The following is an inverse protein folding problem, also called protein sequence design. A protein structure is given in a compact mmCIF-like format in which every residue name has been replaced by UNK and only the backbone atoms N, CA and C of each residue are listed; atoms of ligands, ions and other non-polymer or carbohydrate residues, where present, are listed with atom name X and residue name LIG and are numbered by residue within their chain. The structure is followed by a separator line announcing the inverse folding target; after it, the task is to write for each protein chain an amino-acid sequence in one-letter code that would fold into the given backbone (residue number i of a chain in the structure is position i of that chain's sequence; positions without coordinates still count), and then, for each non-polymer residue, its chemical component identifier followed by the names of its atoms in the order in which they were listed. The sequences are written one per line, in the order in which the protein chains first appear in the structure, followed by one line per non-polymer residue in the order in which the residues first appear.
data_IF_933909131270
#
_entry.id   IF_933909131270
#
_cell.length_a   1.000
_cell.length_b   1.000
_cell.length_c   1.000
_cell.angle_alpha   90.00
_cell.angle_beta   90.00
_cell.angle_gamma   90.00
#
_symmetry.space_group_name_H-M   'P 1'
#
loop_
_entity.id
_entity.type
_entity.pdbx_description
1 polymer ?
#
# COMPACT_ATOMS: atom_id res chain seq x y z
N UNK A 1 -14.74 11.50 16.56
CA UNK A 1 -15.06 11.86 15.55
C UNK A 1 -14.19 10.08 15.29
N UNK A 2 -15.00 9.09 14.42
CA UNK A 2 -14.43 7.85 14.15
C UNK A 2 -14.04 8.19 13.15
N UNK A 3 -12.36 8.25 12.50
CA UNK A 3 -11.59 8.18 11.74
C UNK A 3 -12.26 7.06 10.44
N UNK A 4 -12.67 7.90 9.47
CA UNK A 4 -12.92 6.88 8.13
C UNK A 4 -11.96 5.92 7.76
N UNK A 5 -11.69 4.68 8.08
CA UNK A 5 -10.59 4.17 7.70
C UNK A 5 -11.26 3.19 6.03
N UNK A 6 -11.05 3.17 5.24
CA UNK A 6 -11.36 2.32 3.68
C UNK A 6 -10.57 1.64 3.92
N UNK A 7 -10.92 -0.34 3.62
CA UNK A 7 -10.74 -1.18 4.33
C UNK A 7 -11.25 -2.00 2.59
N UNK A 8 -9.90 -2.61 1.98
CA UNK A 8 -10.02 -2.68 0.80
C UNK A 8 -8.71 -4.11 0.80
N UNK A 9 -9.39 -5.40 -0.23
CA UNK A 9 -8.21 -6.52 -0.41
C UNK A 9 -7.85 -6.12 -1.75
N UNK A 10 -6.88 -6.58 -2.08
CA UNK A 10 -5.98 -6.78 -3.29
C UNK A 10 -5.39 -7.98 -3.38
N UNK A 11 -5.45 -8.52 -5.01
CA UNK A 11 -4.87 -9.70 -4.96
C UNK A 11 -4.52 -10.29 -6.46
N UNK A 12 -3.19 -10.64 -6.56
CA UNK A 12 -2.02 -11.04 -7.86
C UNK A 12 -1.44 -11.98 -8.13
N UNK A 13 -2.19 -12.93 -9.05
CA UNK A 13 -1.45 -14.42 -8.63
C UNK A 13 -1.62 -15.14 -7.31
N UNK A 14 -0.64 -15.88 -6.71
CA UNK A 14 -0.52 -16.41 -5.55
C UNK A 14 -0.65 -15.31 -4.21
N UNK A 15 -0.21 -13.80 -4.38
CA UNK A 15 -0.03 -12.95 -3.80
C UNK A 15 -1.93 -12.21 -3.50
N UNK A 16 -1.96 -11.72 -2.07
CA UNK A 16 -3.24 -11.26 -1.39
C UNK A 16 -2.00 -9.92 -0.48
N UNK A 17 -3.12 -8.53 -0.64
CA UNK A 17 -2.81 -7.63 0.20
C UNK A 17 -4.02 -6.88 1.02
N UNK A 18 -3.44 -6.70 1.99
CA UNK A 18 -4.63 -5.79 2.72
C UNK A 18 -4.96 -4.55 2.71
N UNK A 19 -5.26 -3.56 2.57
CA UNK A 19 -4.99 -1.92 1.83
C UNK A 19 -5.67 -1.75 3.49
N UNK A 20 -4.88 -0.17 4.46
CA UNK A 20 -6.07 0.48 5.17
C UNK A 20 -5.56 2.09 4.46
N UNK A 21 -6.60 2.58 4.01
CA UNK A 21 -6.77 3.65 3.24
C UNK A 21 -7.46 4.28 4.62
N UNK A 22 -6.45 6.09 5.03
CA UNK A 22 -7.18 6.89 5.76
C UNK A 22 -6.75 8.25 5.06
N UNK A 23 -7.32 9.40 5.42
CA UNK A 23 -7.34 10.49 5.18
C UNK A 23 -5.55 10.80 5.99
N UNK A 24 -4.78 11.60 4.73
CA UNK A 24 -3.71 11.32 5.61
C UNK A 24 -2.82 12.26 4.28
N UNK A 25 -1.11 12.32 5.22
CA UNK A 25 -0.31 12.75 4.09
C UNK A 25 0.23 12.33 3.50
N UNK A 26 -0.18 10.97 2.71
CA UNK A 26 0.01 10.09 1.65
C UNK A 26 1.13 9.35 1.50
N UNK A 27 1.55 8.94 2.91
CA UNK A 27 2.78 7.85 3.11
C UNK A 27 2.32 6.82 2.92
N UNK A 28 2.79 5.79 2.18
CA UNK A 28 2.60 4.56 1.89
C UNK A 28 3.46 3.44 2.49
N UNK A 29 2.82 2.49 3.98
CA UNK A 29 3.87 1.73 4.42
C UNK A 29 3.16 0.64 4.31
N UNK A 30 3.99 -1.05 4.02
CA UNK A 30 3.73 -2.10 3.74
C UNK A 30 4.59 -2.61 4.59
N UNK A 31 3.81 -3.45 5.54
CA UNK A 31 4.39 -3.99 6.74
C UNK A 31 5.72 -3.76 7.44
N UNK A 32 4.79 -2.34 8.23
CA UNK A 32 6.06 -1.67 8.98
C UNK A 32 7.07 -1.00 8.28
N UNK A 33 7.61 -1.29 6.64
CA UNK A 33 8.42 -0.67 6.07
C UNK A 33 8.06 0.48 5.09
N UNK A 34 9.12 1.41 4.39
CA UNK A 34 8.65 1.93 3.09
C UNK A 34 8.44 1.57 2.27
N UNK A 35 7.93 1.96 1.45
CA UNK A 35 7.48 1.05 -0.03
C UNK A 35 9.69 0.94 -0.64
N UNK A 36 10.27 1.92 -0.71
CA UNK A 36 11.23 2.01 -0.75
C UNK A 36 12.06 1.03 -0.19
N UNK A 37 12.21 0.34 0.89
CA UNK A 37 12.65 -0.57 1.58
C UNK A 37 12.33 -2.28 1.45
N UNK A 38 10.31 -2.11 1.29
CA UNK A 38 10.08 -3.24 1.20
C UNK A 38 10.19 -3.78 -0.60
N UNK A 39 9.63 -2.84 -1.36
CA UNK A 39 10.41 -2.99 -3.17
C UNK A 39 11.42 -2.86 -3.39
N UNK A 40 12.82 -3.61 -3.07
CA UNK A 40 14.03 -3.73 -4.05
C UNK A 40 14.21 -3.98 -5.40
N UNK A 41 12.78 -3.76 -6.19
CA UNK A 41 12.62 -3.26 -7.52
C UNK A 41 12.01 -2.24 -7.96
N UNK A 42 12.63 -0.83 -8.27
CA UNK A 42 11.93 -0.17 -8.93
C UNK A 42 10.88 -0.19 -9.36
N UNK A 43 10.92 -1.05 -10.41
CA UNK A 43 9.59 -1.41 -11.57
C UNK A 43 8.34 -1.68 -10.84
N UNK A 44 8.98 -2.05 -9.34
CA UNK A 44 7.48 -2.63 -8.01
C UNK A 44 7.22 -1.37 -7.85
N UNK A 45 7.93 -0.17 -7.16
CA UNK A 45 7.43 0.93 -6.58
C UNK A 45 6.84 1.74 -7.65
N UNK A 46 7.39 1.71 -9.36
CA UNK A 46 6.29 2.59 -10.05
C UNK A 46 4.81 2.15 -10.21
N UNK A 47 4.79 0.85 -10.56
CA UNK A 47 3.13 0.04 -10.32
C UNK A 47 2.51 0.50 -9.17
N UNK A 48 3.01 0.26 -8.09
CA UNK A 48 1.84 0.73 -6.59
C UNK A 48 1.60 1.87 -6.65
N UNK A 49 2.21 3.14 -7.31
CA UNK A 49 2.30 4.66 -7.63
C UNK A 49 1.65 4.76 -8.90
N UNK A 50 1.26 3.98 -9.62
CA UNK A 50 0.52 3.66 -10.68
C UNK A 50 -1.41 4.13 -10.22
N UNK A 51 -1.99 4.77 -10.51
CA UNK A 51 -4.03 4.23 -10.06
C UNK A 51 -4.10 3.61 -10.90
#
# INVERSE_FOLDING_TARGET
MAEKVFYATGRRKTSVARVYLKQGKGSVVVNEQTLENYFGRETARMIVLQP
#
